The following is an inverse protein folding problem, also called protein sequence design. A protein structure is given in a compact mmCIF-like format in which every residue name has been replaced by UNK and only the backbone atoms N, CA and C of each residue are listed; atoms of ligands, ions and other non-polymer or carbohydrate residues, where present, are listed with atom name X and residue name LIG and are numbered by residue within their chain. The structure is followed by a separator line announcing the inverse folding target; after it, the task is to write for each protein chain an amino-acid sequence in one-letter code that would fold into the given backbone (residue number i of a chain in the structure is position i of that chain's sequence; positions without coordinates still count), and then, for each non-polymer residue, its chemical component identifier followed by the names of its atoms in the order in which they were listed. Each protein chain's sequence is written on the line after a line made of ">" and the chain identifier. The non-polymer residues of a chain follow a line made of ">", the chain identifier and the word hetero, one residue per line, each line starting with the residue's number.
data_IF_572739459687
#
_entry.id   IF_572739459687
#
_cell.length_a   1.000
_cell.length_b   1.000
_cell.length_c   1.000
_cell.angle_alpha   90.00
_cell.angle_beta   90.00
_cell.angle_gamma   90.00
#
_symmetry.space_group_name_H-M   'P 1'
#
loop_
_entity.id
_entity.type
_entity.pdbx_description
1 polymer ?
#
# COMPACT_ATOMS: atom_id res chain seq x y z
N UNK A 1 -18.14 -25.64 2.90
CA UNK A 1 -17.06 -25.67 3.83
C UNK A 1 -17.46 -24.24 4.48
N UNK A 2 -16.61 -23.19 3.65
CA UNK A 2 -16.33 -22.03 4.05
C UNK A 2 -17.53 -20.86 4.14
N UNK A 3 -18.03 -21.17 2.87
CA UNK A 3 -19.37 -20.56 2.71
C UNK A 3 -20.52 -20.80 4.15
N UNK A 4 -20.50 -22.12 4.46
CA UNK A 4 -21.26 -22.68 5.65
C UNK A 4 -20.66 -21.91 7.37
N UNK A 5 -19.67 -21.29 7.01
CA UNK A 5 -19.30 -21.08 8.31
C UNK A 5 -19.41 -19.18 8.33
N UNK A 6 -18.68 -19.04 7.22
CA UNK A 6 -18.65 -17.51 6.89
C UNK A 6 -19.87 -16.29 6.03
N UNK A 7 -20.80 -17.85 5.42
CA UNK A 7 -22.11 -17.22 4.73
C UNK A 7 -21.58 -15.82 3.70
N UNK A 8 -22.13 -14.79 4.31
CA UNK A 8 -21.54 -13.20 3.34
C UNK A 8 -20.43 -12.62 3.63
N UNK A 9 -19.51 -13.13 4.39
CA UNK A 9 -18.16 -12.67 4.58
C UNK A 9 -17.06 -13.54 4.00
N UNK A 10 -17.71 -14.36 3.08
CA UNK A 10 -16.94 -15.55 2.15
C UNK A 10 -16.02 -14.69 1.55
N UNK A 11 -14.98 -14.79 1.45
CA UNK A 11 -13.81 -14.18 0.16
C UNK A 11 -14.00 -14.92 -1.09
N UNK A 12 -14.10 -14.16 -2.10
CA UNK A 12 -13.94 -14.66 -3.31
C UNK A 12 -13.45 -16.68 -3.72
N UNK A 13 -14.02 -17.28 -4.11
CA UNK A 13 -13.45 -18.54 -4.52
C UNK A 13 -11.81 -18.50 -4.85
N UNK A 14 -11.53 -17.93 -5.77
CA UNK A 14 -10.19 -17.67 -6.45
C UNK A 14 -9.31 -17.16 -5.52
N UNK A 15 -9.65 -16.16 -4.45
CA UNK A 15 -8.70 -15.52 -3.20
C UNK A 15 -8.80 -16.25 -2.58
N UNK A 16 -10.02 -17.44 -1.79
CA UNK A 16 -9.53 -18.51 -0.87
C UNK A 16 -8.48 -19.61 -1.60
N UNK A 17 -8.11 -19.69 -2.82
CA UNK A 17 -7.27 -20.74 -3.30
C UNK A 17 -6.31 -20.26 -3.56
N UNK A 18 -5.92 -18.39 -3.76
CA UNK A 18 -5.01 -18.20 -3.83
C UNK A 18 -4.04 -18.28 -2.34
N UNK A 19 -4.54 -17.91 -1.17
CA UNK A 19 -4.03 -17.66 -0.16
C UNK A 19 -3.67 -19.60 0.54
N UNK A 20 -4.84 -20.48 -0.10
CA UNK A 20 -4.46 -22.11 0.65
C UNK A 20 -2.74 -22.61 -0.26
N UNK A 21 -2.93 -21.62 -1.25
CA UNK A 21 -1.82 -22.57 -2.21
C UNK A 21 -0.71 -21.52 -1.33
N UNK A 22 -0.42 -20.32 -0.78
CA UNK A 22 0.80 -19.95 -0.48
C UNK A 22 1.05 -20.55 0.87
N UNK A 23 -0.04 -20.59 1.84
CA UNK A 23 0.25 -21.04 3.14
C UNK A 23 0.87 -22.93 2.84
N UNK A 24 0.29 -23.18 2.04
CA UNK A 24 0.78 -24.86 1.59
C UNK A 24 2.23 -24.22 0.92
N UNK A 25 2.70 -23.19 0.54
CA UNK A 25 4.08 -23.12 -0.26
C UNK A 25 5.14 -22.70 1.28
N UNK A 26 4.48 -22.63 2.43
CA UNK A 26 4.82 -22.07 3.54
C UNK A 26 5.12 -20.97 4.47
N UNK A 27 4.43 -20.00 3.30
CA UNK A 27 4.24 -18.82 4.26
C UNK A 27 3.33 -18.88 5.47
N UNK A 28 3.63 -18.37 6.36
CA UNK A 28 3.35 -18.46 7.42
C UNK A 28 2.19 -16.55 7.96
N UNK A 29 2.81 -15.89 7.15
CA UNK A 29 2.52 -14.00 7.14
C UNK A 29 0.95 -14.04 6.83
N UNK A 30 0.12 -13.46 7.45
CA UNK A 30 -1.17 -13.16 6.93
C UNK A 30 -0.91 -11.85 6.65
N UNK A 31 -0.29 -11.01 6.81
CA UNK A 31 -0.70 -9.18 6.64
C UNK A 31 -0.43 -9.02 5.17
N UNK A 32 -0.36 -8.53 4.06
CA UNK A 32 -0.42 -8.23 2.78
C UNK A 32 1.09 -8.04 3.03
N UNK A 33 1.41 -8.72 1.48
CA UNK A 33 2.48 -8.76 1.09
C UNK A 33 3.22 -7.34 0.13
N UNK A 34 4.47 -6.55 0.56
CA UNK A 34 4.55 -5.70 -0.80
C UNK A 34 4.04 -5.65 -1.74
N UNK A 35 3.43 -5.40 -2.52
CA UNK A 35 2.80 -5.09 -3.96
C UNK A 35 3.56 -4.92 -4.33
N UNK A 36 4.08 -5.69 -5.52
CA UNK A 36 5.19 -5.51 -6.77
C UNK A 36 4.46 -4.44 -7.92
N UNK A 37 4.16 -2.79 -7.12
CA UNK A 37 3.61 -1.52 -7.69
C UNK A 37 4.33 -1.42 -9.00
N UNK A 38 4.36 -0.54 -9.63
CA UNK A 38 4.72 0.04 -10.83
C UNK A 38 5.95 0.88 -9.37
N UNK A 39 7.18 0.90 -9.19
CA UNK A 39 7.73 1.96 -8.61
C UNK A 39 7.76 3.52 -8.69
N UNK A 40 6.86 4.23 -8.02
CA UNK A 40 6.63 5.96 -8.05
C UNK A 40 7.99 6.19 -8.37
N UNK A 41 8.64 6.77 -9.67
CA UNK A 41 9.71 7.41 -10.16
C UNK A 41 9.69 8.82 -9.77
N UNK A 42 8.22 9.17 -9.20
CA UNK A 42 8.12 10.65 -8.34
C UNK A 42 8.62 10.18 -6.94
N UNK A 43 8.98 9.12 -5.96
CA UNK A 43 9.00 9.28 -4.88
C UNK A 43 10.58 8.69 -4.47
N UNK A 44 11.42 9.24 -5.30
CA UNK A 44 13.02 9.15 -5.22
C UNK A 44 13.37 10.24 -3.85
N UNK A 45 14.01 10.13 -3.17
CA UNK A 45 14.87 10.93 -1.83
C UNK A 45 15.27 12.64 -2.39
N UNK A 46 15.50 12.30 -4.08
CA UNK A 46 16.10 13.64 -4.22
C UNK A 46 14.35 14.51 -4.59
N UNK A 47 13.33 13.63 -5.41
CA UNK A 47 11.95 14.26 -5.56
C UNK A 47 11.35 14.92 -4.07
N UNK A 48 11.44 13.97 -3.66
CA UNK A 48 10.92 14.59 -1.87
C UNK A 48 11.79 15.49 -1.28
N UNK A 49 12.93 15.79 -1.15
CA UNK A 49 13.89 17.16 -0.75
C UNK A 49 13.66 18.24 -1.85
N UNK A 50 13.17 18.22 -3.12
CA UNK A 50 13.15 19.23 -4.22
C UNK A 50 11.97 19.63 -3.83
N UNK A 51 10.56 19.04 -3.00
CA UNK A 51 9.13 19.23 -3.16
C UNK A 51 9.08 19.98 -2.09
N UNK A 52 10.03 19.55 -0.66
CA UNK A 52 9.99 19.85 0.58
C UNK A 52 10.60 21.40 0.76
N UNK A 53 11.80 21.35 0.00
CA UNK A 53 12.17 23.21 -0.33
C UNK A 53 11.15 23.89 -1.00
N UNK A 54 10.32 23.72 -1.66
CA UNK A 54 9.07 24.41 -2.77
C UNK A 54 8.26 24.79 -1.82
N UNK A 55 7.99 23.53 -1.13
CA UNK A 55 6.59 23.88 -0.35
C UNK A 55 7.57 25.14 1.00
N UNK A 56 8.35 24.65 1.66
CA UNK A 56 9.45 25.89 2.42
C UNK A 56 8.91 27.21 2.18
N UNK A 57 9.67 27.33 0.41
CA UNK A 57 9.73 28.81 -0.05
C UNK A 57 8.78 29.62 -0.04
N UNK A 58 7.57 28.76 -0.75
CA UNK A 58 6.48 29.15 -0.22
C UNK A 58 5.45 29.42 0.56
N UNK A 59 5.71 28.56 1.75
CA UNK A 59 5.08 29.17 3.12
C UNK A 59 5.83 30.42 3.86
N UNK A 60 7.12 30.34 3.78
CA UNK A 60 7.78 31.43 3.76
C UNK A 60 7.17 32.80 3.21
N UNK A 61 7.02 32.72 2.10
CA UNK A 61 6.17 34.27 1.23
C UNK A 61 5.46 34.28 1.36
N UNK A 62 4.48 33.39 2.11
CA UNK A 62 2.44 33.54 2.74
C UNK A 62 2.57 34.28 3.86
N UNK A 63 3.32 34.00 4.63
CA UNK A 63 3.88 34.84 6.12
C UNK A 63 4.27 36.07 6.31
N UNK A 64 5.37 36.57 5.04
CA UNK A 64 6.33 37.55 4.92
C UNK A 64 4.98 38.61 4.33
N UNK A 65 4.19 38.37 3.62
CA UNK A 65 3.25 38.88 2.79
C UNK A 65 1.99 39.70 3.73
N UNK A 66 1.86 39.29 4.93
CA UNK A 66 1.17 39.33 5.80
C UNK A 66 1.37 40.92 6.96
#
# INVERSE_FOLDING_TARGET
>A
MLEKAFNKSVSSKPCAYEWYKVFKEGRQIVEDMLRSGRRSSSSTELNIDAVKEIVLKNCQTSLLEL
#
